data_IF_540844677880
#
_entry.id   IF_540844677880
#
_cell.length_a   1.000
_cell.length_b   1.000
_cell.length_c   1.000
_cell.angle_alpha   90.00
_cell.angle_beta   90.00
_cell.angle_gamma   90.00
#
_symmetry.space_group_name_H-M   'P 1'
#
loop_
_entity.id
_entity.type
_entity.pdbx_description
1 polymer ?
#
# COMPACT_ATOMS: atom_id res chain seq x y z
N UNK A 1 -20.85 -69.77 3.91
CA UNK A 1 -19.23 -68.77 4.16
C UNK A 1 -19.31 -67.55 2.83
N UNK A 2 -19.75 -66.49 3.27
CA UNK A 2 -19.42 -65.54 2.37
C UNK A 2 -18.21 -64.69 2.59
N UNK A 3 -17.54 -64.61 1.94
CA UNK A 3 -16.47 -63.21 2.08
C UNK A 3 -16.93 -62.10 2.13
N UNK A 4 -16.47 -61.11 3.02
CA UNK A 4 -16.48 -60.08 3.18
C UNK A 4 -15.66 -59.45 2.30
N UNK A 5 -15.44 -58.13 1.18
CA UNK A 5 -14.95 -57.25 0.34
C UNK A 5 -14.72 -56.21 1.42
N UNK A 6 -13.90 -55.89 1.98
CA UNK A 6 -14.05 -54.41 2.56
C UNK A 6 -12.98 -53.33 1.56
N UNK A 7 -13.92 -52.65 1.21
CA UNK A 7 -13.64 -50.92 0.32
C UNK A 7 -13.05 -50.26 1.33
N UNK A 8 -11.57 -50.23 1.10
CA UNK A 8 -10.94 -49.13 1.91
C UNK A 8 -11.00 -47.60 1.16
N UNK A 9 -12.16 -46.60 1.74
CA UNK A 9 -12.38 -45.60 1.34
C UNK A 9 -11.06 -44.40 1.63
N UNK A 10 -10.03 -44.43 0.97
CA UNK A 10 -9.13 -43.20 0.78
C UNK A 10 -9.99 -41.93 0.49
N UNK A 11 -10.40 -41.39 1.92
CA UNK A 11 -10.43 -39.88 1.93
C UNK A 11 -9.74 -39.05 1.38
N UNK A 12 -9.85 -38.35 -0.10
CA UNK A 12 -8.76 -37.61 -0.46
C UNK A 12 -8.56 -36.10 0.40
N UNK A 13 -7.89 -36.06 1.49
CA UNK A 13 -7.83 -34.73 2.03
C UNK A 13 -7.11 -33.82 1.11
N UNK A 14 -8.51 -32.74 0.55
CA UNK A 14 -7.70 -31.78 -0.23
C UNK A 14 -6.75 -30.68 0.80
N UNK A 15 -6.00 -30.93 0.62
CA UNK A 15 -5.18 -29.50 1.30
C UNK A 15 -5.40 -28.74 0.46
N UNK A 16 -6.52 -27.36 1.19
CA UNK A 16 -6.44 -26.04 0.36
C UNK A 16 -5.08 -25.44 1.30
N UNK A 17 -4.41 -25.31 -0.42
CA UNK A 17 -3.11 -24.41 0.09
C UNK A 17 -3.67 -22.78 0.45
N UNK A 18 -2.94 -22.77 1.80
CA UNK A 18 -2.86 -21.47 2.10
C UNK A 18 -2.86 -20.10 1.42
N UNK A 19 -4.09 -19.66 0.96
CA UNK A 19 -3.82 -18.30 0.16
C UNK A 19 -3.22 -16.89 0.95
N UNK A 20 -1.99 -17.27 0.67
CA UNK A 20 -1.48 -16.13 1.38
C UNK A 20 -2.14 -14.72 0.77
N UNK A 21 -1.77 -13.87 2.10
CA UNK A 21 -2.77 -12.44 2.47
C UNK A 21 -1.84 -11.68 1.53
N UNK A 22 -2.77 -11.11 0.52
CA UNK A 22 -1.71 -10.09 -0.18
C UNK A 22 -1.86 -8.79 0.84
N UNK A 23 -0.74 -8.30 1.39
CA UNK A 23 -0.03 -7.67 2.14
C UNK A 23 -0.09 -5.90 1.78
N UNK A 24 -0.87 -5.59 2.09
CA UNK A 24 -0.32 -4.10 1.46
C UNK A 24 0.13 -2.68 2.32
N UNK A 25 1.12 -1.66 2.61
CA UNK A 25 1.74 -0.27 3.19
C UNK A 25 0.99 0.56 2.83
N UNK A 26 0.51 1.44 3.52
CA UNK A 26 -0.03 2.75 3.15
C UNK A 26 0.35 4.06 4.09
N UNK A 27 -0.16 4.98 3.79
CA UNK A 27 0.40 6.26 5.12
C UNK A 27 -1.13 6.58 5.16
N UNK A 28 -1.29 6.93 6.44
CA UNK A 28 -2.17 8.14 6.99
C UNK A 28 -2.13 9.51 6.15
N UNK A 29 -2.66 10.89 6.00
CA UNK A 29 -2.82 12.08 6.11
C UNK A 29 -1.76 12.92 7.45
N UNK A 30 -1.53 12.39 8.13
CA UNK A 30 -0.22 12.42 8.68
C UNK A 30 0.96 11.80 8.96
N UNK A 31 1.07 11.20 7.95
CA UNK A 31 1.82 9.97 7.66
C UNK A 31 2.18 9.10 8.60
N UNK A 32 1.75 9.01 8.99
CA UNK A 32 2.04 7.71 9.92
C UNK A 32 1.62 6.58 9.15
N UNK A 33 2.57 5.08 9.19
CA UNK A 33 2.69 4.16 8.34
C UNK A 33 2.07 3.02 8.70
N UNK A 34 1.36 2.55 7.84
CA UNK A 34 0.33 1.25 8.30
C UNK A 34 0.59 0.20 7.36
N UNK A 35 0.33 -0.94 7.76
CA UNK A 35 0.95 -1.98 7.26
C UNK A 35 -0.23 -3.09 7.31
N UNK A 36 -1.06 -3.62 6.33
CA UNK A 36 -2.60 -4.56 6.44
C UNK A 36 -2.18 -5.69 5.94
N UNK A 37 -2.64 -6.70 6.12
CA UNK A 37 -2.68 -7.91 5.60
C UNK A 37 -1.97 -8.97 6.26
N UNK A 38 -0.88 -8.14 6.81
CA UNK A 38 0.66 -9.24 7.22
C UNK A 38 0.49 -10.46 8.35
N UNK A 39 0.25 -11.41 7.67
CA UNK A 39 -0.66 -13.06 7.78
C UNK A 39 -1.86 -12.46 8.98
N UNK A 40 -2.72 -12.06 8.50
CA UNK A 40 -3.85 -11.66 8.75
C UNK A 40 -3.79 -10.43 9.73
N UNK A 41 -3.13 -9.94 10.08
CA UNK A 41 -2.63 -8.86 11.36
C UNK A 41 -2.50 -7.25 10.76
N UNK A 42 -3.26 -6.13 11.03
CA UNK A 42 -2.69 -5.13 10.60
C UNK A 42 -1.89 -4.30 11.89
N UNK A 43 -0.94 -3.23 11.55
CA UNK A 43 0.15 -2.69 12.26
C UNK A 43 0.15 -1.54 11.81
N UNK A 44 0.49 -0.39 12.91
CA UNK A 44 0.79 0.96 12.25
C UNK A 44 2.04 1.13 13.00
N UNK A 45 3.26 1.99 12.54
CA UNK A 45 3.93 2.02 12.96
C UNK A 45 4.42 3.41 12.95
N UNK A 46 3.65 4.46 13.23
CA UNK A 46 3.73 5.69 13.45
C UNK A 46 4.71 6.74 12.49
N UNK A 47 5.07 7.73 12.64
CA UNK A 47 5.51 8.91 12.07
C UNK A 47 7.29 8.08 11.65
N UNK A 48 7.47 8.35 10.77
CA UNK A 48 8.95 8.25 10.36
C UNK A 48 10.12 8.45 11.17
N UNK A 49 10.00 9.14 12.07
CA UNK A 49 11.31 9.51 13.51
C UNK A 49 11.22 8.64 14.56
N UNK A 50 10.09 7.64 14.65
CA UNK A 50 9.97 6.33 15.29
C UNK A 50 10.92 5.27 14.78
N UNK A 51 10.71 5.20 13.46
CA UNK A 51 11.04 3.54 12.77
C UNK A 51 11.83 3.16 13.35
N UNK A 52 13.57 3.93 13.62
CA UNK A 52 14.69 3.34 13.76
C UNK A 52 14.88 2.70 15.18
N UNK A 53 14.23 3.93 16.38
CA UNK A 53 14.84 4.20 17.76
C UNK A 53 13.91 3.17 18.22
N UNK A 54 12.53 3.14 18.16
CA UNK A 54 11.54 2.29 18.75
C UNK A 54 10.50 1.47 17.94
N UNK A 55 10.33 0.84 16.99
CA UNK A 55 9.57 0.47 15.53
C UNK A 55 8.83 -0.29 16.76
N UNK A 56 7.75 0.12 17.20
CA UNK A 56 6.69 -0.95 17.90
C UNK A 56 5.60 -0.78 16.61
N UNK A 57 4.71 -1.80 16.54
CA UNK A 57 3.76 -2.31 15.65
C UNK A 57 2.37 -2.16 16.66
N UNK A 58 1.68 -1.30 16.60
CA UNK A 58 0.47 -0.91 17.11
C UNK A 58 -0.65 -1.52 16.29
N UNK A 59 -1.20 -2.52 16.80
CA UNK A 59 -2.35 -3.63 16.61
C UNK A 59 -3.52 -2.40 15.46
N UNK A 60 -3.87 -2.73 14.84
CA UNK A 60 -5.00 -2.02 14.10
C UNK A 60 -6.51 -2.73 14.29
N UNK A 61 -7.63 -1.60 14.78
CA UNK A 61 -8.73 -2.42 14.72
C UNK A 61 -9.14 -3.31 13.50
N UNK A 62 -9.84 -4.28 13.60
CA UNK A 62 -10.26 -5.21 12.92
C UNK A 62 -11.81 -5.47 12.57
N UNK A 63 -12.75 -4.49 13.39
CA UNK A 63 -13.84 -4.67 13.55
C UNK A 63 -14.49 -3.53 12.54
N UNK A 64 -15.64 -3.90 11.78
CA UNK A 64 -16.59 -3.24 11.03
C UNK A 64 -16.20 -3.41 9.76
N UNK A 65 -16.04 -4.70 9.29
CA UNK A 65 -15.80 -4.82 7.45
C UNK A 65 -14.51 -5.00 7.18
N UNK A 66 -13.60 -5.12 8.13
CA UNK A 66 -12.22 -5.25 7.57
C UNK A 66 -11.89 -6.92 6.23
N UNK A 67 -11.80 -6.25 5.33
CA UNK A 67 -11.67 -7.34 4.03
C UNK A 67 -10.52 -8.33 4.46
N UNK A 68 -10.59 -9.32 4.06
CA UNK A 68 -9.78 -10.32 4.46
C UNK A 68 -8.17 -10.39 4.01
N UNK A 69 -7.81 -9.70 2.44
CA UNK A 69 -6.63 -9.44 2.10
C UNK A 69 -6.08 -10.89 1.31
N UNK A 70 -7.16 -11.52 1.03
CA UNK A 70 -7.08 -12.79 0.34
C UNK A 70 -6.94 -12.64 -1.16
N UNK A 71 -7.48 -11.36 -1.56
CA UNK A 71 -7.75 -10.60 -3.00
C UNK A 71 -6.06 -11.27 -3.82
N UNK A 72 -6.49 -11.38 -5.33
CA UNK A 72 -4.87 -11.78 -6.33
C UNK A 72 -4.62 -10.87 -6.51
N UNK A 73 -4.48 -8.81 -6.32
CA UNK A 73 -3.88 -8.31 -6.64
C UNK A 73 -4.38 -6.32 -5.68
N UNK A 74 -3.90 -7.15 -4.35
CA UNK A 74 -4.41 -5.84 -3.61
C UNK A 74 -3.50 -4.51 -3.46
N UNK A 75 -4.15 -4.14 -3.63
CA UNK A 75 -3.76 -2.25 -3.77
C UNK A 75 -4.03 -1.36 -2.61
N UNK A 76 -3.52 -0.73 -2.09
CA UNK A 76 -3.88 0.70 -1.02
C UNK A 76 -3.29 2.14 -1.54
N UNK A 77 -4.69 2.60 -1.11
CA UNK A 77 -4.07 4.35 -1.54
C UNK A 77 -4.70 5.25 -0.69
N UNK A 78 -3.70 5.77 -0.09
CA UNK A 78 -4.15 6.93 0.96
C UNK A 78 -4.74 8.33 0.01
N UNK A 79 -5.54 8.81 0.83
CA UNK A 79 -6.97 9.76 0.39
C UNK A 79 -6.12 10.89 1.58
N UNK A 80 -5.55 11.61 1.14
CA UNK A 80 -4.79 12.80 1.95
C UNK A 80 -6.38 13.50 2.35
N UNK A 81 -6.85 14.23 1.32
CA UNK A 81 -7.93 15.25 2.41
C UNK A 81 -8.70 14.64 3.00
N UNK A 82 -8.92 13.47 3.19
CA UNK A 82 -10.17 13.00 3.95
C UNK A 82 -9.51 11.81 4.85
N UNK A 83 -8.26 11.63 4.86
CA UNK A 83 -7.81 11.07 5.95
C UNK A 83 -8.33 9.89 6.06
N UNK A 84 -8.41 8.75 4.72
CA UNK A 84 -8.86 7.50 4.68
C UNK A 84 -7.50 6.78 4.24
N UNK A 85 -8.39 5.55 4.06
CA UNK A 85 -6.98 4.23 2.89
C UNK A 85 -7.86 3.52 2.30
N UNK A 86 -7.74 3.54 1.09
CA UNK A 86 -8.87 2.77 0.03
C UNK A 86 -7.94 1.43 -0.13
N UNK A 87 -8.41 0.19 -0.69
CA UNK A 87 -8.20 -0.95 -0.80
C UNK A 87 -9.21 -1.36 -1.74
N UNK A 88 -8.32 -2.06 -2.98
CA UNK A 88 -9.10 -2.20 -4.21
C UNK A 88 -8.52 -3.80 -4.10
N UNK A 89 -9.28 -4.64 -4.68
CA UNK A 89 -8.19 -6.57 -4.52
C UNK A 89 -8.03 -6.84 -3.05
N UNK A 90 -8.93 -6.00 -2.04
CA UNK A 90 -8.17 -7.02 -0.72
C UNK A 90 -9.09 -8.09 -0.33
N UNK A 91 -10.67 -8.35 -1.19
CA UNK A 91 -11.40 -9.45 -0.73
C UNK A 91 -11.43 -10.09 -2.22
N UNK A 92 -11.12 -11.25 -2.28
CA UNK A 92 -11.86 -12.40 -3.66
C UNK A 92 -12.52 -12.50 -3.44
N UNK A 93 -13.60 -12.55 -2.61
CA UNK A 93 -15.49 -12.78 -2.56
C UNK A 93 -15.64 -11.51 -2.52
N UNK A 94 -15.30 -10.13 -3.13
CA UNK A 94 -15.81 -8.91 -3.57
C UNK A 94 -15.15 -7.86 -4.20
N UNK A 95 -14.87 -9.23 -5.70
CA UNK A 95 -13.20 -8.73 -6.21
C UNK A 95 -14.35 -6.67 -6.71
N UNK A 96 -15.55 -6.58 -6.67
CA UNK A 96 -15.83 -5.21 -7.50
C UNK A 96 -16.22 -4.31 -6.27
N UNK A 97 -15.64 -4.70 -4.83
CA UNK A 97 -15.69 -3.77 -3.92
C UNK A 97 -14.29 -2.59 -3.61
N UNK A 98 -14.58 -1.32 -2.93
CA UNK A 98 -13.80 -0.73 -2.62
C UNK A 98 -13.63 -0.56 -0.94
N UNK A 99 -12.88 -1.57 -0.32
CA UNK A 99 -12.40 -0.98 1.04
C UNK A 99 -12.11 0.22 1.75
N UNK A 100 -12.74 0.69 2.46
CA UNK A 100 -12.37 2.26 3.40
C UNK A 100 -11.84 1.32 4.73
N UNK A 101 -10.82 2.41 4.78
CA UNK A 101 -10.75 2.56 6.48
C UNK A 101 -10.49 3.62 6.26
N UNK A 102 -11.15 4.14 7.53
CA UNK A 102 -11.15 6.09 8.11
C UNK A 102 -10.11 5.50 9.20
N UNK A 103 -8.83 6.34 9.01
CA UNK A 103 -7.72 6.57 9.94
C UNK A 103 -8.05 7.28 11.18
N UNK A 104 -8.97 8.39 11.06
CA UNK A 104 -9.09 9.52 11.84
C UNK A 104 -9.98 8.30 12.93
N UNK A 105 -11.15 7.74 12.71
CA UNK A 105 -12.05 6.50 13.80
C UNK A 105 -11.67 5.36 13.65
N UNK A 106 -10.64 4.91 13.03
CA UNK A 106 -10.29 3.32 13.00
C UNK A 106 -11.06 2.17 12.84
N UNK A 107 -11.70 2.70 11.60
CA UNK A 107 -13.01 1.88 11.20
C UNK A 107 -12.81 1.32 10.21
N UNK A 108 -13.50 0.24 9.89
CA UNK A 108 -14.01 -0.37 8.24
C UNK A 108 -14.58 -0.09 8.14
N UNK A 109 -15.07 0.25 6.29
CA UNK A 109 -16.60 -0.20 5.70
C UNK A 109 -15.83 -0.96 4.45
N UNK A 110 -17.17 -1.12 3.34
CA UNK A 110 -17.02 -1.65 2.01
C UNK A 110 -17.91 -0.53 1.06
N UNK A 111 -17.43 0.08 0.52
CA UNK A 111 -18.08 0.38 -0.83
C UNK A 111 -18.23 -0.34 -1.65
N UNK A 112 -19.58 -0.23 -2.19
CA UNK A 112 -19.99 -1.17 -3.01
C UNK A 112 -19.67 -0.86 -4.97
N UNK A 113 -19.25 -1.15 -5.77
CA UNK A 113 -18.91 -0.84 -7.11
C UNK A 113 -20.01 -1.19 -8.47
N UNK A 114 -20.55 -0.46 -9.39
CA UNK A 114 -20.92 -1.05 -10.30
C UNK A 114 -19.86 -1.03 -11.41
N UNK A 115 -19.32 -2.22 -12.63
CA UNK A 115 -18.49 -2.58 -13.23
C UNK A 115 -19.18 -2.47 -14.87
N UNK A 116 -18.20 -1.69 -15.74
CA UNK A 116 -18.96 -1.77 -17.00
C UNK A 116 -18.07 -2.98 -18.09
N UNK A 117 -18.73 -3.37 -19.09
CA UNK A 117 -18.42 -4.37 -19.95
C UNK A 117 -16.85 -4.11 -20.18
N UNK A 118 -15.94 -4.92 -20.46
CA UNK A 118 -14.47 -4.89 -20.49
C UNK A 118 -13.79 -4.64 -19.19
N UNK A 119 -13.90 -3.68 -18.18
CA UNK A 119 -13.32 -3.83 -16.91
C UNK A 119 -13.45 -5.01 -16.45
N UNK A 120 -11.73 -5.25 -15.84
CA UNK A 120 -11.85 -6.59 -14.94
C UNK A 120 -11.14 -6.33 -13.56
N UNK A 121 -12.64 -6.24 -12.94
CA UNK A 121 -11.74 -6.07 -11.05
C UNK A 121 -10.93 -6.87 -10.26
N UNK A 122 -10.85 -8.08 -11.15
CA UNK A 122 -9.42 -9.17 -10.22
C UNK A 122 -8.20 -8.92 -10.71
N UNK A 123 -8.08 -7.81 -12.12
CA UNK A 123 -6.82 -8.08 -12.52
C UNK A 123 -6.42 -6.41 -13.12
N UNK A 124 -7.39 -5.68 -12.61
CA UNK A 124 -7.28 -4.51 -12.57
C UNK A 124 -5.24 -3.51 -11.85
N UNK A 125 -5.14 -2.56 -12.33
CA UNK A 125 -4.48 -1.28 -11.94
C UNK A 125 -4.36 -0.54 -11.67
N UNK A 126 -4.58 0.10 -10.70
CA UNK A 126 -4.89 1.64 -10.16
C UNK A 126 -3.90 2.45 -9.64
N UNK A 127 -4.58 3.89 -10.02
CA UNK A 127 -3.93 4.73 -9.26
C UNK A 127 -4.97 6.02 -8.70
N UNK A 128 -4.79 6.50 -8.06
CA UNK A 128 -5.78 7.82 -7.14
C UNK A 128 -5.06 8.63 -7.19
N UNK A 129 -6.03 9.52 -8.16
CA UNK A 129 -5.90 11.14 -7.65
C UNK A 129 -5.98 11.71 -6.57
N UNK A 130 -4.77 12.34 -6.23
CA UNK A 130 -4.94 13.20 -5.19
C UNK A 130 -6.20 14.42 -4.92
N UNK A 131 -5.81 15.02 -5.50
CA UNK A 131 -6.95 16.42 -5.86
C UNK A 131 -8.54 16.13 -5.88
N UNK A 132 -8.82 14.98 -6.82
CA UNK A 132 -10.19 15.05 -6.84
C UNK A 132 -10.63 13.27 -6.65
N UNK A 133 -9.84 12.71 -5.43
CA UNK A 133 -10.12 11.30 -5.20
C UNK A 133 -10.92 10.85 -6.32
N UNK A 134 -10.44 10.62 -7.48
CA UNK A 134 -10.90 9.45 -8.14
C UNK A 134 -9.90 8.75 -8.67
N UNK A 135 -10.24 7.25 -8.90
CA UNK A 135 -9.14 6.12 -9.18
C UNK A 135 -9.69 6.25 -10.61
N UNK A 136 -7.88 6.10 -11.42
CA UNK A 136 -7.97 5.74 -12.74
C UNK A 136 -7.61 4.29 -12.29
N UNK A 137 -8.02 3.36 -13.13
CA UNK A 137 -7.38 2.13 -13.74
C UNK A 137 -7.46 1.62 -14.84
N UNK A 138 -6.40 0.96 -15.18
CA UNK A 138 -5.87 0.32 -16.60
C UNK A 138 -6.27 -1.26 -16.20
N UNK A 139 -7.55 -1.53 -17.36
CA UNK A 139 -7.75 -2.64 -17.74
C UNK A 139 -8.08 -3.71 -18.93
N UNK A 140 -7.30 -4.48 -19.11
CA UNK A 140 -7.73 -5.17 -20.66
C UNK A 140 -7.33 -4.19 -21.43
N UNK A 141 -6.20 -3.34 -22.05
CA UNK A 141 -5.80 -2.11 -22.37
C UNK A 141 -6.71 -0.98 -22.53
N UNK A 142 -7.74 -1.14 -21.85
CA UNK A 142 -8.31 0.32 -21.47
C UNK A 142 -8.34 0.58 -20.28
N UNK A 143 -8.62 1.87 -20.28
CA UNK A 143 -8.70 3.28 -19.06
C UNK A 143 -10.10 3.60 -18.59
N UNK A 144 -10.14 3.64 -16.98
CA UNK A 144 -11.60 3.33 -16.44
C UNK A 144 -11.25 4.22 -15.36
N UNK A 145 -12.31 5.09 -14.64
CA UNK A 145 -12.11 6.03 -13.68
C UNK A 145 -13.65 5.67 -13.21
N UNK A 146 -13.49 5.59 -11.11
CA UNK A 146 -14.20 5.80 -10.49
C UNK A 146 -14.17 7.19 -9.59
N UNK A 147 -15.43 8.00 -9.60
CA UNK A 147 -15.05 8.80 -7.90
C UNK A 147 -15.65 8.30 -6.60
N UNK A 148 -14.94 8.86 -5.61
CA UNK A 148 -15.01 8.15 -4.80
C UNK A 148 -15.81 9.51 -3.87
N UNK A 149 -15.60 10.60 -4.43
CA UNK A 149 -16.33 11.93 -3.66
C UNK A 149 -15.44 11.93 -2.16
N UNK A 150 -15.91 12.54 -1.14
CA UNK A 150 -15.43 13.16 -0.08
C UNK A 150 -15.45 11.68 1.07
N UNK A 151 -15.56 10.48 0.19
CA UNK A 151 -16.08 9.04 1.28
C UNK A 151 -14.63 8.83 2.39
N UNK A 152 -14.99 8.58 3.81
CA UNK A 152 -14.53 8.02 4.46
C UNK A 152 -15.46 6.72 5.38
N UNK A 153 -16.44 6.65 4.66
CA UNK A 153 -17.03 5.00 4.95
C UNK A 153 -17.70 5.13 3.67
N UNK A 154 -18.62 3.96 3.63
CA UNK A 154 -19.33 3.33 2.57
C UNK A 154 -20.84 4.41 2.79
N UNK A 155 -21.42 3.99 1.47
CA UNK A 155 -22.52 4.58 1.30
C UNK A 155 -23.40 3.57 0.59
N UNK A 156 -24.95 3.46 1.13
CA UNK A 156 -25.53 2.66 0.21
C UNK A 156 -25.69 2.27 -0.61
N UNK A 157 -25.51 3.60 -1.68
CA UNK A 157 -25.42 3.51 -4.00
C UNK A 157 -24.61 3.48 -3.58
N UNK A 158 -23.92 2.50 -4.38
CA UNK A 158 -23.29 2.13 -5.54
C UNK A 158 -22.75 2.59 -6.00
N UNK A 159 -21.10 3.28 -6.56
CA UNK A 159 -20.13 4.09 -7.02
C UNK A 159 -19.88 3.08 -8.35
N UNK A 160 -20.46 3.94 -9.44
CA UNK A 160 -20.28 3.43 -10.95
C UNK A 160 -18.08 3.70 -11.89
N UNK A 161 -18.01 2.65 -12.18
CA UNK A 161 -16.94 2.50 -12.87
C UNK A 161 -17.41 3.15 -14.21
N UNK A 162 -16.91 3.93 -15.22
CA UNK A 162 -16.93 4.24 -16.23
C UNK A 162 -15.53 4.24 -17.01
N UNK A 163 -15.74 4.45 -18.20
CA UNK A 163 -14.67 4.14 -19.21
C UNK A 163 -14.32 5.62 -19.46
N UNK A 164 -12.97 5.82 -19.66
CA UNK A 164 -12.01 7.34 -19.68
C UNK A 164 -11.69 6.87 -21.51
N UNK A 165 -11.37 7.82 -21.31
CA UNK A 165 -10.39 8.52 -23.03
C UNK A 165 -9.17 7.11 -23.17
N UNK A 166 -9.29 6.14 -24.44
CA UNK A 166 -8.86 4.75 -24.55
C UNK A 166 -7.21 5.56 -24.45
N UNK A 167 -6.43 4.58 -24.22
CA UNK A 167 -4.66 5.02 -24.67
C UNK A 167 -4.84 5.19 -26.11
N UNK A 168 -3.49 6.44 -26.08
CA UNK A 168 -2.70 6.59 -27.29
C UNK A 168 -1.76 6.10 -27.55
N UNK A 169 -1.27 4.95 -26.72
CA UNK A 169 -0.12 3.54 -27.71
C UNK A 169 -0.97 2.38 -27.44
N UNK A 170 -0.49 1.39 -27.66
CA UNK A 170 -0.64 -0.25 -27.78
C UNK A 170 -0.45 -0.72 -26.01
N UNK A 171 -1.38 -0.69 -25.83
CA UNK A 171 -2.30 -1.31 -24.70
C UNK A 171 -2.64 -2.75 -24.58
N UNK A 172 -2.23 -3.45 -25.34
CA UNK A 172 -2.40 -4.84 -25.82
C UNK A 172 -2.01 -5.51 -24.83
N UNK A 173 -0.68 -5.58 -24.67
CA UNK A 173 0.29 -6.45 -23.33
C UNK A 173 0.80 -5.56 -22.97
N UNK A 174 0.37 -4.33 -22.52
CA UNK A 174 1.13 -3.70 -21.33
C UNK A 174 0.16 -3.93 -20.01
N UNK A 175 1.70 -4.28 -19.27
CA UNK A 175 1.44 -4.19 -17.42
C UNK A 175 1.21 -3.13 -17.20
N UNK A 176 0.19 -2.44 -16.31
CA UNK A 176 0.07 -0.74 -15.76
C UNK A 176 1.43 -0.85 -15.02
N UNK A 177 1.91 0.64 -14.97
CA UNK A 177 3.05 0.92 -14.30
C UNK A 177 2.44 2.34 -14.35
N UNK A 178 1.74 2.98 -13.68
CA UNK A 178 1.20 4.07 -13.08
C UNK A 178 1.96 5.00 -12.65
N UNK A 179 2.40 5.92 -12.30
CA UNK A 179 2.63 7.37 -11.57
C UNK A 179 1.89 8.39 -11.35
N UNK A 180 1.60 9.16 -10.26
CA UNK A 180 0.89 10.61 -10.22
C UNK A 180 1.71 11.45 -9.81
N UNK A 181 1.63 12.51 -10.97
CA UNK A 181 2.29 13.75 -10.26
C UNK A 181 1.20 14.94 -10.89
N UNK A 182 0.97 16.10 -10.41
CA UNK A 182 0.32 17.26 -11.28
C UNK A 182 -0.81 17.02 -11.35
N UNK A 183 -1.80 16.22 -10.94
CA UNK A 183 -3.10 15.34 -11.43
C UNK A 183 -3.06 14.79 -12.86
N UNK A 184 -1.76 14.45 -13.20
CA UNK A 184 -0.87 13.75 -14.62
C UNK A 184 -0.90 12.04 -14.05
N UNK A 185 -1.03 11.09 -14.98
CA UNK A 185 -0.55 9.93 -14.93
C UNK A 185 0.55 9.90 -15.82
N UNK A 186 1.13 9.36 -15.40
CA UNK A 186 2.25 9.21 -16.02
C UNK A 186 2.47 7.30 -15.84
N UNK A 187 2.34 6.68 -17.49
CA UNK A 187 2.35 5.01 -17.61
C UNK A 187 3.75 5.15 -18.47
N UNK A 188 4.35 4.25 -17.37
CA UNK A 188 6.10 4.10 -17.68
C UNK A 188 6.02 2.37 -18.21
N UNK A 189 6.93 2.22 -18.45
CA UNK A 189 7.23 0.54 -19.41
C UNK A 189 6.56 0.54 -20.63
N UNK A 190 6.46 1.66 -21.48
CA UNK A 190 5.74 1.72 -22.75
C UNK A 190 6.61 1.83 -23.84
N UNK A 191 7.40 2.69 -24.13
CA UNK A 191 8.23 3.19 -25.06
C UNK A 191 9.85 3.20 -25.25
N UNK A 192 10.67 3.12 -24.22
CA UNK A 192 12.05 3.40 -24.00
C UNK A 192 12.22 3.57 -22.53
N UNK A 193 13.84 3.89 -22.04
CA UNK A 193 13.77 4.29 -20.79
C UNK A 193 13.95 5.28 -20.43
N UNK A 194 13.41 6.07 -19.31
CA UNK A 194 13.02 7.91 -19.17
C UNK A 194 12.19 8.12 -19.70
N UNK A 195 11.12 7.09 -20.57
CA UNK A 195 10.14 7.65 -21.19
C UNK A 195 8.84 7.64 -20.54
N UNK A 196 8.17 8.52 -20.46
CA UNK A 196 6.60 8.39 -20.03
C UNK A 196 5.26 8.52 -20.86
N UNK A 197 4.28 7.90 -21.22
CA UNK A 197 2.76 8.97 -21.96
C UNK A 197 1.94 9.19 -20.61
N UNK A 198 1.45 9.88 -20.99
CA UNK A 198 1.02 11.65 -19.74
C UNK A 198 -0.55 11.07 -20.06
N UNK A 199 -1.24 11.28 -19.17
CA UNK A 199 -2.24 11.18 -18.89
C UNK A 199 -3.14 12.60 -18.04
N UNK A 200 -4.18 13.48 -18.89
CA UNK A 200 -4.05 14.58 -17.82
C UNK A 200 -5.11 14.49 -17.48
N UNK A 201 -5.50 14.38 -16.05
CA UNK A 201 -6.85 13.70 -15.37
C UNK A 201 -7.60 15.05 -15.96
N UNK A 202 -7.62 16.65 -15.80
CA UNK A 202 -8.49 17.32 -15.83
C UNK A 202 -9.34 17.17 -17.00
N UNK A 203 -8.24 17.18 -18.10
CA UNK A 203 -9.17 17.13 -19.43
C UNK A 203 -9.57 15.98 -19.99
N UNK A 204 -9.21 14.65 -19.12
CA UNK A 204 -9.48 13.54 -19.55
C UNK A 204 -8.37 13.19 -20.88
N UNK A 205 -7.54 13.71 -20.89
CA UNK A 205 -7.08 14.03 -22.07
C UNK A 205 -5.52 12.74 -22.11
N UNK A 206 -5.03 12.41 -23.41
CA UNK A 206 -3.46 12.11 -23.32
C UNK A 206 -2.67 12.92 -24.11
N UNK A 207 -1.77 13.36 -23.41
CA UNK A 207 -0.79 14.02 -24.27
C UNK A 207 0.16 13.47 -25.26
N UNK A 208 -0.23 14.42 -26.70
CA UNK A 208 0.16 13.61 -27.73
C UNK A 208 2.09 13.11 -27.34
N UNK A 209 2.75 14.14 -27.31
CA UNK A 209 4.06 13.96 -26.87
C UNK A 209 4.38 13.29 -25.35
N UNK A 210 5.51 12.09 -26.29
CA UNK A 210 6.08 11.44 -24.86
C UNK A 210 7.40 12.60 -23.86
N UNK A 211 7.03 11.64 -22.58
CA UNK A 211 8.04 13.20 -21.48
C UNK A 211 9.16 12.08 -21.16
N UNK A 212 9.84 12.82 -21.49
CA UNK A 212 11.40 12.03 -21.06
C UNK A 212 11.85 12.74 -19.89
N UNK A 213 12.64 11.90 -18.80
CA UNK A 213 13.36 12.28 -17.98
C UNK A 213 14.70 11.73 -18.11
N UNK A 214 15.47 12.82 -17.84
CA UNK A 214 16.71 13.10 -17.87
C UNK A 214 17.64 12.33 -16.89
N UNK A 215 18.84 12.04 -17.16
CA UNK A 215 19.58 11.68 -15.55
C UNK A 215 19.91 13.00 -15.05
N UNK A 216 19.61 13.02 -13.74
CA UNK A 216 19.91 14.29 -12.84
C UNK A 216 20.98 13.50 -11.76
N UNK A 217 21.96 12.46 -11.64
CA UNK A 217 22.88 12.58 -11.12
C UNK A 217 24.06 11.42 -11.98
N UNK A 218 23.75 11.95 -13.14
CA UNK A 218 24.58 10.49 -14.41
C UNK A 218 24.58 8.83 -13.57
N UNK A 219 23.77 8.94 -12.94
CA UNK A 219 23.84 6.70 -12.98
C UNK A 219 22.44 6.73 -13.71
N UNK A 220 21.97 7.86 -14.78
CA UNK A 220 20.84 6.95 -15.56
C UNK A 220 19.30 6.99 -15.62
N UNK A 221 18.40 6.40 -16.07
CA UNK A 221 16.85 6.84 -15.73
C UNK A 221 16.45 6.05 -15.30
N UNK A 222 14.95 5.81 -15.25
CA UNK A 222 13.78 4.36 -15.20
C UNK A 222 14.30 3.98 -16.05
N UNK A 223 14.55 2.35 -16.18
CA UNK A 223 14.30 1.73 -17.36
C UNK A 223 13.02 0.99 -17.80
N UNK A 224 12.68 0.70 -19.03
CA UNK A 224 11.81 0.35 -19.62
C UNK A 224 11.62 -1.27 -19.23
N UNK A 225 11.03 -1.49 -17.79
CA UNK A 225 10.27 -2.37 -17.22
C UNK A 225 9.36 -2.53 -16.42
N UNK A 226 8.99 -3.57 -16.02
CA UNK A 226 7.36 -3.79 -15.06
C UNK A 226 7.95 -3.09 -13.58
N UNK A 227 7.40 -2.74 -12.73
CA UNK A 227 8.06 -2.60 -11.71
C UNK A 227 6.69 -1.92 -10.65
N UNK A 228 6.93 -1.29 -9.40
CA UNK A 228 6.20 -1.02 -8.47
C UNK A 228 6.23 0.82 -8.63
N UNK A 229 5.22 2.15 -8.10
CA UNK A 229 5.34 3.10 -8.38
C UNK A 229 4.45 3.71 -6.78
N UNK A 230 5.37 4.91 -6.20
CA UNK A 230 4.95 5.35 -5.35
C UNK A 230 5.23 7.07 -5.23
N UNK A 231 4.01 8.06 -5.29
CA UNK A 231 4.10 8.84 -5.24
C UNK A 231 4.42 9.68 -4.18
N UNK A 232 4.98 10.64 -3.80
CA UNK A 232 5.46 11.55 -2.82
C UNK A 232 4.74 12.69 -2.56
N UNK A 233 3.79 12.58 -1.60
CA UNK A 233 3.31 13.27 -0.89
C UNK A 233 4.03 14.68 -0.89
N UNK A 234 3.61 16.01 -0.86
CA UNK A 234 4.28 17.10 -0.23
C UNK A 234 3.97 17.59 1.15
N UNK A 235 3.23 17.02 1.86
CA UNK A 235 2.59 17.20 3.60
C UNK A 235 1.97 18.68 3.90
N UNK A 236 2.17 19.31 2.62
CA UNK A 236 1.01 20.89 2.53
C UNK A 236 -0.46 20.39 1.53
N UNK A 237 -0.67 19.26 1.32
CA UNK A 237 -1.79 18.94 0.57
C UNK A 237 -1.55 19.63 -0.97
N UNK A 238 -0.33 20.05 -1.34
CA UNK A 238 0.01 20.11 -2.70
C UNK A 238 0.01 19.12 -3.33
N UNK A 239 -0.20 18.73 -4.57
CA UNK A 239 -0.28 17.72 -5.86
C UNK A 239 1.20 17.73 -5.97
N UNK A 240 1.03 16.46 -5.96
CA UNK A 240 2.48 15.34 -5.79
C UNK A 240 3.41 15.91 -7.02
N UNK A 241 4.82 15.63 -6.71
CA UNK A 241 5.55 16.46 -7.69
C UNK A 241 6.80 15.82 -8.61
N UNK A 242 6.72 14.30 -7.26
CA UNK A 242 8.18 13.85 -7.67
C UNK A 242 7.08 12.15 -7.46
N UNK A 243 8.09 11.25 -8.10
CA UNK A 243 7.49 10.20 -8.01
C UNK A 243 8.81 9.08 -7.94
N UNK A 244 8.09 7.79 -7.05
CA UNK A 244 9.65 6.70 -6.94
C UNK A 244 9.32 5.21 -7.86
N UNK A 245 9.62 5.20 -8.61
CA UNK A 245 10.00 3.64 -9.36
C UNK A 245 10.46 2.71 -8.91
N UNK A 246 10.58 1.22 -8.72
CA UNK A 246 11.37 0.52 -8.55
C UNK A 246 10.79 -0.93 -9.00
N UNK A 247 11.53 -1.03 -9.75
CA UNK A 247 11.67 -2.14 -10.70
C UNK A 247 11.74 -3.59 -10.57
N UNK A 248 11.29 -4.94 -10.55
CA UNK A 248 10.21 -6.11 -10.31
C UNK A 248 11.79 -6.51 -10.18
N UNK A 249 13.30 -6.52 -10.29
CA UNK A 249 14.03 -7.04 -9.94
C UNK A 249 14.90 -6.14 -8.89
N UNK A 250 14.38 -4.81 -8.49
CA UNK A 250 14.64 -4.38 -7.18
C UNK A 250 16.19 -4.14 -7.89
N UNK A 251 16.63 -3.66 -9.09
CA UNK A 251 18.02 -3.63 -9.41
C UNK A 251 18.38 -1.67 -9.01
N UNK A 252 17.40 -0.94 -8.75
CA UNK A 252 17.32 0.27 -8.54
C UNK A 252 16.25 1.10 -7.61
N UNK A 253 16.27 2.32 -7.32
CA UNK A 253 15.23 3.12 -6.74
C UNK A 253 15.03 4.19 -7.22
N UNK A 254 14.22 4.77 -8.43
CA UNK A 254 14.20 6.01 -9.51
C UNK A 254 13.11 6.73 -9.05
N UNK A 255 14.25 7.85 -8.29
CA UNK A 255 12.62 9.30 -8.25
C UNK A 255 12.49 10.24 -9.28
N UNK A 256 11.82 10.62 -10.13
CA UNK A 256 11.33 11.48 -11.04
C UNK A 256 10.93 12.40 -10.81
N UNK A 257 11.41 13.99 -11.03
CA UNK A 257 11.19 15.43 -10.57
C UNK A 257 10.40 15.50 -12.30
N UNK A 258 8.90 16.13 -11.77
CA UNK A 258 8.32 16.43 -13.36
C UNK A 258 8.45 17.97 -13.35
N UNK A 259 9.09 18.41 -12.55
CA UNK A 259 9.11 20.24 -12.50
C UNK A 259 10.52 19.89 -13.42
N UNK A 260 11.56 19.23 -12.96
CA UNK A 260 12.77 19.17 -13.95
C UNK A 260 12.89 18.21 -14.75
N UNK A 261 11.96 17.47 -15.10
CA UNK A 261 12.46 16.26 -15.97
C UNK A 261 13.46 15.59 -15.91
N UNK A 262 13.46 14.94 -14.42
CA UNK A 262 14.87 14.46 -14.52
C UNK A 262 14.69 13.15 -13.34
N UNK A 263 15.44 11.87 -13.75
CA UNK A 263 15.35 10.81 -12.66
C UNK A 263 16.72 10.98 -11.66
N UNK A 264 16.52 10.99 -10.53
CA UNK A 264 17.58 10.36 -9.57
C UNK A 264 17.82 9.39 -8.95
N UNK A 265 19.10 8.43 -9.40
CA UNK A 265 18.78 6.75 -9.14
C UNK A 265 19.51 6.67 -8.20
N UNK A 266 18.69 5.67 -7.04
CA UNK A 266 19.37 5.34 -5.81
C UNK A 266 19.54 3.57 -5.36
N UNK A 267 19.76 3.31 -4.65
CA UNK A 267 20.25 1.86 -4.09
C UNK A 267 18.74 1.13 -4.40
N UNK A 268 18.49 0.14 -5.25
CA UNK A 268 17.25 -0.82 -5.10
C UNK A 268 17.20 -1.11 -3.44
N UNK A 269 15.87 -1.09 -3.02
CA UNK A 269 15.66 -2.05 -1.60
C UNK A 269 16.20 -3.53 -1.37
N UNK A 270 16.49 -3.60 -0.49
CA UNK A 270 17.19 -5.71 -0.58
C UNK A 270 16.59 -6.18 -0.71
N UNK A 271 16.94 -7.32 -1.32
CA UNK A 271 16.06 -8.48 -1.78
C UNK A 271 15.45 -9.15 -0.16
N UNK A 272 14.85 -9.60 -0.39
CA UNK A 272 14.04 -10.45 0.80
C UNK A 272 14.70 -12.05 0.93
N UNK A 273 14.62 -12.79 1.56
CA UNK A 273 15.23 -14.07 1.48
C UNK A 273 13.93 -15.00 0.80
N UNK A 274 14.28 -15.72 -0.41
CA UNK A 274 13.57 -16.30 -1.04
C UNK A 274 12.93 -15.40 -2.53
N UNK A 275 13.17 -14.22 -3.01
CA UNK A 275 12.93 -13.47 -3.84
C UNK A 275 13.92 -13.78 -4.86
N UNK A 276 14.59 -14.60 -5.22
CA UNK A 276 15.27 -15.61 -6.51
C UNK A 276 15.05 -16.51 -6.57
N UNK A 277 14.04 -17.11 -5.99
CA UNK A 277 12.95 -18.85 -6.36
C UNK A 277 11.51 -17.91 -6.69
N UNK A 278 10.75 -17.33 -6.69
CA UNK A 278 9.61 -16.79 -7.41
C UNK A 278 9.46 -15.71 -8.45
N UNK A 279 9.98 -15.62 -9.46
CA UNK A 279 9.50 -14.53 -10.32
C UNK A 279 8.50 -14.29 -11.10
N UNK A 280 7.31 -15.36 -10.50
CA UNK A 280 5.82 -15.18 -10.94
C UNK A 280 4.76 -14.62 -9.96
N UNK A 281 5.29 -14.60 -8.96
CA UNK A 281 3.81 -14.62 -7.78
C UNK A 281 3.93 -13.53 -7.15
N UNK A 282 4.29 -12.66 -6.30
CA UNK A 282 3.82 -11.38 -5.35
C UNK A 282 5.49 -10.41 -5.85
N UNK A 283 5.03 -9.61 -6.12
CA UNK A 283 5.47 -7.99 -6.12
C UNK A 283 5.48 -7.40 -4.67
N UNK A 284 6.41 -7.26 -4.24
CA UNK A 284 6.73 -5.98 -3.13
C UNK A 284 5.84 -5.11 -2.94
N UNK A 285 5.07 -4.41 -2.02
CA UNK A 285 4.39 -2.59 -2.49
C UNK A 285 5.30 -1.80 -1.83
N UNK A 286 4.89 -1.21 -2.42
CA UNK A 286 5.63 0.73 -2.50
C UNK A 286 4.49 1.46 -2.01
N UNK A 287 5.18 2.34 -0.76
CA UNK A 287 4.38 3.83 -0.49
C UNK A 287 5.26 4.58 -0.22
N UNK A 288 4.52 6.02 -0.55
CA UNK A 288 5.76 6.90 -0.36
C UNK A 288 4.89 7.81 0.99
N UNK A 289 5.94 8.74 1.78
CA UNK A 289 5.29 9.70 2.33
C UNK A 289 6.07 11.25 1.94
N UNK A 290 6.04 12.85 2.63
CA UNK A 290 6.74 13.15 2.00
C UNK A 290 8.51 13.10 2.37
N UNK A 291 9.03 12.09 3.58
CA UNK A 291 10.66 12.08 3.92
C UNK A 291 10.94 10.78 3.54
N UNK A 292 9.68 9.59 2.61
CA UNK A 292 10.15 8.51 2.85
C UNK A 292 9.70 7.87 1.71
N UNK A 293 10.58 6.42 0.99
CA UNK A 293 9.90 5.83 0.52
C UNK A 293 9.98 4.41 1.14
N UNK A 294 8.78 3.68 1.43
CA UNK A 294 8.67 2.21 1.95
C UNK A 294 8.56 1.26 1.27
N UNK A 295 9.16 0.34 0.69
CA UNK A 295 9.18 -1.25 0.43
C UNK A 295 8.52 -2.29 1.63
N UNK A 296 7.00 -2.94 1.14
CA UNK A 296 7.06 -4.01 2.10
C UNK A 296 7.32 -5.50 0.91
N UNK A 297 8.48 -6.00 1.44
CA UNK A 297 8.57 -7.23 0.81
C UNK A 297 7.56 -7.99 0.61
N UNK A 298 7.54 -9.14 -0.34
CA UNK A 298 6.91 -10.53 -0.39
C UNK A 298 6.62 -11.32 1.26
N UNK A 299 8.12 -11.20 1.78
CA UNK A 299 8.06 -11.85 3.06
C UNK A 299 7.76 -11.04 4.33
N UNK A 300 6.81 -10.19 3.81
CA UNK A 300 6.14 -8.64 5.06
C UNK A 300 7.58 -8.20 5.59
N UNK A 301 8.19 -8.07 5.17
CA UNK A 301 9.41 -7.41 5.80
C UNK A 301 9.40 -5.70 5.45
N UNK A 302 9.30 -4.62 6.28
CA UNK A 302 9.33 -3.37 6.00
C UNK A 302 10.31 -2.78 5.95
N UNK A 303 11.00 -1.96 4.77
CA UNK A 303 12.00 -1.53 4.57
C UNK A 303 11.65 0.44 3.61
N UNK A 304 12.47 0.74 4.47
CA UNK A 304 12.77 2.30 3.88
C UNK A 304 13.77 3.14 3.74
N UNK A 305 13.87 4.10 3.20
CA UNK A 305 15.09 4.77 2.42
C UNK A 305 14.51 6.36 2.78
N UNK A 306 15.16 7.12 3.28
CA UNK A 306 15.07 8.35 3.56
C UNK A 306 15.16 9.30 2.58
N UNK A 307 14.27 10.06 2.07
CA UNK A 307 14.54 11.28 0.66
C UNK A 307 14.07 12.35 1.38
N UNK A 308 15.32 13.14 0.84
CA UNK A 308 14.87 15.17 1.17
C UNK A 308 14.48 15.50 -0.22
N UNK A 309 12.91 15.58 -0.47
CA UNK A 309 12.60 16.06 -1.63
C UNK A 309 13.05 17.34 -2.37
N UNK A 310 13.94 18.27 -1.50
CA UNK A 310 14.70 19.31 -1.51
C UNK A 310 15.37 19.48 -1.73
N UNK A 311 16.50 18.14 -1.73
CA UNK A 311 17.87 17.95 -2.06
C UNK A 311 18.24 16.32 -2.33
N UNK A 312 17.54 16.37 -3.83
CA UNK A 312 18.02 14.45 -3.37
C UNK A 312 19.10 14.58 -3.89
N UNK A 313 20.30 15.01 -4.59
CA UNK A 313 21.69 14.81 -3.82
C UNK A 313 21.86 14.16 -2.78
N UNK A 314 21.28 14.74 -1.51
CA UNK A 314 21.50 14.41 0.04
C UNK A 314 20.89 13.20 0.07
N UNK A 315 20.08 12.74 -0.71
CA UNK A 315 19.24 11.52 -0.01
C UNK A 315 20.02 10.02 -1.22
N UNK A 316 20.92 10.58 -2.09
CA UNK A 316 21.50 9.52 -3.16
C UNK A 316 22.31 8.45 -2.28
N UNK A 317 22.67 8.51 -0.89
CA UNK A 317 23.87 7.80 0.03
C UNK A 317 22.79 7.13 0.76
N UNK A 318 21.34 7.37 0.90
CA UNK A 318 20.61 7.24 2.22
C UNK A 318 20.58 5.57 1.78
N UNK A 319 20.71 4.63 2.94
CA UNK A 319 20.74 3.18 3.11
C UNK A 319 19.42 3.04 2.97
N UNK A 320 18.82 1.76 2.50
CA UNK A 320 17.35 1.38 2.73
C UNK A 320 17.80 0.53 4.57
N UNK A 321 16.40 0.74 5.56
CA UNK A 321 16.65 0.69 6.67
C UNK A 321 15.45 -0.28 6.71
N UNK A 322 15.42 -1.59 7.66
CA UNK A 322 14.64 -2.15 8.12
C UNK A 322 13.36 -1.47 9.02
N UNK A 323 12.66 -1.71 9.23
CA UNK A 323 11.63 -1.53 10.41
C UNK A 323 11.52 -2.43 11.16
N UNK A 324 12.12 -2.84 12.21
CA UNK A 324 12.36 -4.14 13.11
C UNK A 324 11.38 -4.37 14.21
N UNK A 325 10.31 -4.64 14.20
CA UNK A 325 9.38 -4.41 15.31
C UNK A 325 8.94 -5.91 16.03
N UNK A 326 8.81 -5.94 16.82
CA UNK A 326 8.71 -7.48 17.41
C UNK A 326 7.58 -8.02 16.87
N UNK A 327 6.28 -7.09 16.67
CA UNK A 327 5.16 -7.27 16.67
C UNK A 327 4.93 -7.89 14.85
N UNK A 328 5.88 -7.14 13.97
CA UNK A 328 6.29 -7.64 12.44
C UNK A 328 6.73 -8.86 12.55
N UNK A 329 7.84 -9.35 13.30
CA UNK A 329 8.58 -10.30 13.52
C UNK A 329 7.48 -11.89 13.96
N UNK A 330 6.47 -11.60 15.06
CA UNK A 330 5.47 -12.31 15.72
C UNK A 330 3.96 -12.57 14.57
N UNK A 331 3.83 -11.05 13.80
CA UNK A 331 2.74 -12.17 12.67
C UNK A 331 3.31 -12.64 11.45
N UNK A 332 4.95 -12.33 11.13
CA UNK A 332 5.34 -13.54 10.15
C UNK A 332 6.08 -14.96 11.10
N UNK A 333 6.03 -14.46 12.20
CA UNK A 333 5.88 -16.11 12.64
C UNK A 333 4.41 -16.76 12.93
N UNK A 334 2.98 -16.25 12.73
CA UNK A 334 1.98 -16.76 12.95
C UNK A 334 1.64 -17.47 11.37
N UNK A 335 2.46 -18.17 11.40
CA UNK A 335 1.65 -18.88 9.89
C UNK A 335 0.33 -19.43 10.38
N UNK A 336 -0.23 -19.91 9.19
CA UNK A 336 -1.96 -20.36 9.80
C UNK A 336 -2.18 -22.25 10.08
N UNK A 337 -1.18 -22.48 9.79
CA UNK A 337 -0.69 -23.46 9.81
C UNK A 337 -0.66 -24.74 11.61
N UNK A 338 -0.81 -23.60 12.68
CA UNK A 338 -0.29 -24.08 13.78
C UNK A 338 -2.18 -24.39 14.59
N UNK A 339 -3.08 -24.53 14.07
CA UNK A 339 -4.19 -25.15 15.26
C UNK A 339 -4.48 -26.56 15.22
N UNK A 340 -3.57 -26.83 16.21
CA UNK A 340 -3.87 -28.49 16.34
C UNK A 340 -5.24 -28.71 16.75
N UNK A 341 -5.58 -28.83 16.37
CA UNK A 341 -7.19 -29.49 16.74
C UNK A 341 -7.13 -30.86 17.90
N UNK A 342 -6.48 -30.59 18.75
CA UNK A 342 -6.68 -32.20 20.00
C UNK A 342 -7.78 -31.96 20.62
N UNK A 343 -8.72 -32.69 20.18
CA UNK A 343 -9.85 -32.75 21.50
C UNK A 343 -10.39 -34.40 20.53
N UNK A 344 -9.38 -35.13 21.21
CA UNK A 344 -10.26 -36.43 21.46
C UNK A 344 -9.87 -36.79 23.12
N UNK A 345 -10.91 -36.42 23.99
CA UNK A 345 -11.20 -37.04 25.32
C UNK A 345 -12.46 -38.03 25.42
N UNK A 346 -11.93 -39.02 25.33
CA UNK A 346 -13.58 -40.31 25.24
C UNK A 346 -13.98 -40.10 27.08
N UNK A 347 -15.24 -39.77 26.85
CA UNK A 347 -15.83 -39.71 28.02
C UNK A 347 -16.18 -41.46 28.56
N UNK A 348 -15.43 -42.02 29.78
CA UNK A 348 -15.96 -42.99 29.95
C UNK A 348 -15.63 -42.81 31.62
N UNK A 349 -17.26 -43.44 32.11
CA UNK A 349 -17.98 -42.90 33.64
C UNK A 349 -17.61 -43.78 33.78
N UNK A 350 -16.67 -43.89 35.58
CA UNK A 350 -16.44 -44.76 36.82
C UNK A 350 -16.11 -43.70 37.79
N UNK A 351 -16.66 -44.03 39.11
CA UNK A 351 -15.89 -43.51 40.51
C UNK A 351 -16.77 -42.43 41.09
N UNK A 352 -17.66 -42.54 41.89
CA UNK A 352 -18.04 -41.92 42.78
C UNK A 352 -16.79 -41.94 44.15
N UNK A 353 -16.29 -40.53 44.55
CA UNK A 353 -16.71 -40.48 46.29
C UNK A 353 -15.94 -39.02 46.20
N UNK A 354 -16.76 -38.56 47.87
CA UNK A 354 -16.87 -37.07 48.53
C UNK A 354 -15.00 -36.16 48.52
N UNK A 355 -15.59 -35.08 49.38
CA UNK A 355 -14.92 -34.41 50.23
C UNK A 355 -14.37 -33.54 49.43
N UNK A 356 -14.67 -31.91 50.04
CA UNK A 356 -15.19 -30.86 51.24
C UNK A 356 -14.12 -30.45 51.20
N UNK A 357 -13.66 -29.24 51.58
CA UNK A 357 -12.94 -28.06 52.66
C UNK A 357 -11.79 -27.21 52.00
N UNK A 358 -11.14 -26.07 52.27
CA UNK A 358 -12.15 -24.62 52.19
C UNK A 358 -11.48 -23.68 52.37
N UNK A 359 -11.39 -22.46 51.82
CA UNK A 359 -10.81 -21.08 52.05
C UNK A 359 -9.38 -20.65 52.34
N UNK A 360 -8.68 -19.73 52.21
CA UNK A 360 -8.10 -18.86 52.76
C UNK A 360 -8.25 -16.83 51.99
N UNK A 361 -8.38 -16.34 52.72
CA UNK A 361 -8.34 -14.89 52.32
C UNK A 361 -7.43 -14.30 53.13
N UNK A 362 -6.34 -13.24 52.55
CA UNK A 362 -6.08 -12.48 53.13
C UNK A 362 -4.63 -12.19 52.33
N UNK A 363 -4.36 -11.03 52.04
CA UNK A 363 -4.27 -9.49 52.59
C UNK A 363 -3.45 -8.43 51.92
N UNK A 364 -4.30 -7.49 51.57
CA UNK A 364 -3.26 -6.29 51.27
C UNK A 364 -1.70 -6.06 51.66
N UNK A 365 -0.73 -5.03 51.21
CA UNK A 365 -1.04 -3.59 50.67
C UNK A 365 0.20 -2.63 49.92
N UNK A 366 -0.22 -1.63 49.71
CA UNK A 366 1.03 -0.50 49.32
C UNK A 366 2.52 -0.86 48.99
N UNK A 367 3.02 -0.27 47.83
CA UNK A 367 3.86 0.88 48.12
C UNK A 367 4.32 1.80 47.13
N UNK A 368 4.16 2.79 46.68
CA UNK A 368 4.25 3.93 45.42
C UNK A 368 5.86 4.06 45.64
N UNK A 369 6.23 4.61 44.18
CA UNK A 369 7.05 6.00 43.87
C UNK A 369 7.24 6.76 42.95
N UNK A 370 7.29 7.74 43.15
CA UNK A 370 7.25 8.90 42.35
C UNK A 370 8.56 9.08 41.54
N UNK A 371 9.18 9.24 40.15
CA UNK A 371 9.63 10.03 39.98
C UNK A 371 9.43 10.67 38.29
N UNK A 372 9.87 12.25 38.68
CA UNK A 372 9.57 12.71 37.57
C UNK A 372 10.90 13.14 36.68
N UNK A 373 11.00 13.02 35.40
CA UNK A 373 12.18 14.04 34.35
C UNK A 373 11.58 14.78 33.84
N UNK A 374 12.00 16.23 33.69
CA UNK A 374 11.65 16.65 33.10
C UNK A 374 12.70 17.79 31.96
N UNK A 375 12.66 18.22 30.79
CA UNK A 375 13.45 18.81 30.35
C UNK A 375 13.64 18.04 28.96
N UNK A 376 14.13 18.35 27.54
CA UNK A 376 13.78 19.78 27.02
C UNK A 376 13.19 19.81 25.60
N UNK A 377 12.77 20.73 25.37
CA UNK A 377 11.96 20.76 23.69
C UNK A 377 12.85 22.23 23.41
N UNK A 378 13.55 21.76 22.11
CA UNK A 378 14.24 22.84 21.60
C UNK A 378 13.61 23.11 20.28
N UNK A 379 12.66 23.27 20.14
CA UNK A 379 12.90 25.27 19.71
C UNK A 379 12.72 25.03 17.87
N UNK A 380 11.21 24.96 17.46
CA UNK A 380 11.33 25.56 15.82
C UNK A 380 11.36 27.20 15.42
N UNK A 381 12.41 27.33 14.50
CA UNK A 381 12.29 28.70 13.89
C UNK A 381 11.92 28.98 13.05
N UNK A 382 10.64 29.51 13.21
CA UNK A 382 9.52 30.19 12.29
C UNK A 382 10.06 31.60 11.81
N UNK A 383 10.81 31.45 10.26
CA UNK A 383 10.66 32.63 9.76
C UNK A 383 10.27 32.80 8.95
N UNK A 384 9.65 33.77 9.08
CA UNK A 384 8.77 34.86 8.41
C UNK A 384 9.22 34.86 7.06
N UNK A 385 8.41 34.95 5.66
CA UNK A 385 8.93 34.70 4.39
C UNK A 385 7.57 35.05 3.16
N UNK A 386 6.83 36.47 3.52
CA UNK A 386 5.81 36.92 2.39
C UNK A 386 6.45 36.79 1.11
N UNK A 387 5.73 36.14 0.19
CA UNK A 387 6.43 35.80 -1.50
C UNK A 387 4.89 35.93 -2.09
N UNK A 388 4.21 36.92 -2.11
CA UNK A 388 3.03 37.15 -3.95
C UNK A 388 4.21 36.43 -4.62
N UNK A 389 3.37 35.07 -5.34
CA UNK A 389 3.53 35.09 -6.67
C UNK A 389 2.24 34.60 -7.20
N UNK A 390 2.00 35.34 -8.43
CA UNK A 390 0.46 35.59 -8.80
C UNK A 390 0.95 34.13 -10.24
N UNK A 391 -0.76 34.06 -10.00
CA UNK A 391 -0.86 33.52 -11.44
C UNK A 391 -1.01 34.14 -12.66
N UNK A 392 -0.38 33.67 -13.43
CA UNK A 392 -0.19 34.60 -15.26
C UNK A 392 -0.42 32.89 -16.34
N UNK A 393 -0.90 32.08 -16.60
CA UNK A 393 -1.01 31.35 -17.40
C UNK A 393 -2.97 32.12 -18.10
N UNK A 394 -2.43 33.12 -18.84
CA UNK A 394 -3.09 33.88 -20.43
C UNK A 394 -2.70 33.90 -21.51
N UNK A 395 -3.55 32.96 -22.72
CA UNK A 395 -3.51 33.35 -23.54
C UNK A 395 -3.01 34.34 -24.08
N UNK A 396 -1.98 32.92 -25.43
CA UNK A 396 -2.02 33.72 -26.26
C UNK A 396 -1.82 32.28 -27.58
N UNK A 397 -2.68 32.14 -28.41
CA UNK A 397 -2.55 31.89 -30.15
C UNK A 397 -4.01 31.58 -30.38
N UNK A 398 -4.42 32.43 -31.03
CA UNK A 398 -5.53 33.21 -31.91
C UNK A 398 -4.77 34.14 -32.47
N UNK A 399 -3.82 34.19 -33.90
CA UNK A 399 -4.00 34.77 -34.85
C UNK A 399 -2.68 34.24 -36.02
N UNK A 400 -3.42 33.86 -37.36
CA UNK A 400 -2.76 33.75 -38.66
C UNK A 400 -2.46 31.88 -38.83
N UNK A 401 -3.21 30.78 -39.42
CA UNK A 401 -3.42 31.17 -41.07
C UNK A 401 -4.68 30.31 -40.84
#
# INVERSE_FOLDING_TARGET
>A
MLPFALTLAAGAAWFAAPILATSCVAFDSNFNLYAFGINGKDLSFGAQDGWLNSPKGTPVPTTGGRPPFDGPNTQCFTSEYFNAIYFINADNSQPNAIHIYDATAQTWSTQQTTVPDGLDPTSLVAILDHDTNVFFAMSKGNLYSVEMLERKAATPDAVAWGASNPPNFDASNYKPVMALAQNHIHFLDTEGEGLARIFVIHFAYWQPEIQYYAPANGAGTFPKKHGQVASFFTGDTQAQKKWAFVPDDLSGTYISDINSNTTTVMAGPPASPGFASNPTGLMGRLAASPGAVVYLSPANEIHYVGVDQNNMAASTSNPWAKIASPELVAAAAADPTSSSSDTTGTATATGMITSRVTSATSGAASASSTAKSTNGAVSSNMGMGAGLVAALVGFQAWLML
#
